data_IF_897141226381
#
_entry.id   IF_897141226381
#
_cell.length_a   1.000
_cell.length_b   1.000
_cell.length_c   1.000
_cell.angle_alpha   90.00
_cell.angle_beta   90.00
_cell.angle_gamma   90.00
#
_symmetry.space_group_name_H-M   'P 1'
#
loop_
_entity.id
_entity.type
_entity.pdbx_description
1 polymer ?
#
# COMPACT_ATOMS: atom_id res chain seq x y z
N UNK A 1 19.97 2.36 5.66
CA UNK A 1 20.55 3.46 7.22
C UNK A 1 19.40 5.09 7.34
N UNK A 2 19.27 5.36 6.08
CA UNK A 2 18.22 6.79 6.08
C UNK A 2 17.25 6.75 6.48
N UNK A 3 16.51 5.92 6.07
CA UNK A 3 14.80 5.58 6.63
C UNK A 3 14.71 4.92 8.07
N UNK A 4 15.83 4.32 8.60
CA UNK A 4 15.77 3.60 9.91
C UNK A 4 16.00 4.99 11.15
N UNK A 5 16.89 5.87 10.13
CA UNK A 5 17.71 7.32 10.82
C UNK A 5 16.32 7.78 10.91
N UNK A 6 15.25 8.07 10.22
CA UNK A 6 14.01 8.59 10.09
C UNK A 6 13.17 8.40 10.97
N UNK A 7 12.96 7.06 11.05
CA UNK A 7 12.77 6.22 11.91
C UNK A 7 12.90 6.30 13.20
N UNK A 8 14.33 6.54 13.52
CA UNK A 8 14.82 6.89 14.73
C UNK A 8 14.62 7.86 15.44
N UNK A 9 15.06 8.76 14.67
CA UNK A 9 14.58 10.03 15.29
C UNK A 9 12.85 10.37 15.21
N UNK A 10 11.98 9.60 15.11
CA UNK A 10 10.68 9.54 15.65
C UNK A 10 10.61 8.87 16.94
N UNK A 11 12.07 7.68 16.56
CA UNK A 11 11.45 6.69 17.90
C UNK A 11 12.19 7.04 19.38
N UNK A 12 13.01 8.62 19.35
CA UNK A 12 13.90 8.74 20.27
C UNK A 12 12.82 9.34 21.48
N UNK A 13 11.39 8.91 21.44
CA UNK A 13 10.49 9.33 23.13
C UNK A 13 10.37 7.70 23.57
N UNK A 14 11.43 6.85 23.90
CA UNK A 14 11.06 5.76 24.61
C UNK A 14 10.90 5.84 25.75
N UNK A 15 9.29 6.41 26.32
CA UNK A 15 8.90 5.68 27.69
C UNK A 15 8.95 4.42 27.75
N UNK A 16 9.49 4.28 28.78
CA UNK A 16 9.90 2.66 29.38
C UNK A 16 8.93 2.44 30.23
N UNK A 17 7.64 2.38 29.27
CA UNK A 17 6.38 1.30 30.45
C UNK A 17 6.42 -0.06 29.46
N UNK A 18 6.73 -0.86 29.94
CA UNK A 18 6.17 -2.07 29.73
C UNK A 18 4.79 -2.87 29.85
N UNK A 19 3.77 -1.40 29.42
CA UNK A 19 2.44 -1.78 29.13
C UNK A 19 2.03 -2.20 27.74
N UNK A 20 1.85 -3.76 27.76
CA UNK A 20 1.42 -3.66 26.64
C UNK A 20 0.16 -3.83 25.93
N UNK A 21 0.36 -2.38 24.90
CA UNK A 21 -0.57 -1.85 24.14
C UNK A 21 -1.42 -2.94 23.47
N UNK A 22 -2.46 -3.44 24.25
CA UNK A 22 -3.71 -3.99 24.13
C UNK A 22 -4.32 -4.17 22.41
N UNK A 23 -3.90 -4.55 21.42
CA UNK A 23 -4.14 -4.25 20.07
C UNK A 23 -5.81 -4.38 20.48
N UNK A 24 -6.64 -3.42 20.30
CA UNK A 24 -7.86 -4.16 20.07
C UNK A 24 -8.12 -4.18 18.83
N UNK A 25 -8.94 -5.92 18.55
CA UNK A 25 -8.87 -6.67 17.64
C UNK A 25 -10.00 -6.16 17.41
N UNK A 26 -11.30 -4.64 16.87
CA UNK A 26 -12.17 -4.71 16.21
C UNK A 26 -12.49 -5.76 14.87
N UNK A 27 -13.39 -6.92 14.65
CA UNK A 27 -13.22 -7.86 14.03
C UNK A 27 -13.50 -7.27 12.24
N UNK A 28 -13.09 -6.55 11.67
CA UNK A 28 -12.93 -6.16 10.40
C UNK A 28 -11.93 -6.24 10.04
N UNK A 29 -11.06 -6.85 8.92
CA UNK A 29 -9.89 -7.08 8.67
C UNK A 29 -8.94 -5.49 8.86
N UNK A 30 -7.65 -5.58 9.90
CA UNK A 30 -6.71 -4.72 9.93
C UNK A 30 -6.30 -4.03 8.92
N UNK A 31 -6.57 -2.75 8.00
CA UNK A 31 -6.28 -2.79 6.74
C UNK A 31 -5.34 -1.53 6.75
N UNK A 32 -5.07 -0.97 8.26
CA UNK A 32 -3.94 -0.62 8.78
C UNK A 32 -3.76 -0.30 10.35
N UNK A 33 -2.60 0.37 11.00
CA UNK A 33 -2.55 0.25 12.37
C UNK A 33 -1.98 1.88 12.38
N UNK A 34 -2.47 2.66 13.19
CA UNK A 34 -1.75 3.97 13.58
C UNK A 34 -1.46 3.91 15.02
N UNK A 35 -0.31 4.17 15.18
CA UNK A 35 0.66 4.54 16.23
C UNK A 35 0.48 5.50 16.74
N UNK A 36 0.79 6.13 18.24
CA UNK A 36 0.40 7.19 19.07
C UNK A 36 0.94 8.29 18.57
N UNK A 37 1.50 8.11 17.54
CA UNK A 37 2.83 9.38 17.21
C UNK A 37 2.02 9.94 15.72
N UNK A 38 0.99 9.34 15.80
CA UNK A 38 0.22 9.76 14.04
C UNK A 38 0.63 8.80 13.21
N UNK A 39 2.22 8.00 12.95
CA UNK A 39 2.17 7.03 12.06
C UNK A 39 1.08 6.19 11.59
N UNK A 40 0.99 6.34 10.54
CA UNK A 40 -0.33 5.31 9.67
C UNK A 40 1.06 3.93 9.24
N UNK A 41 0.65 2.65 9.44
CA UNK A 41 1.12 1.63 9.14
C UNK A 41 0.37 0.42 8.29
N UNK A 42 0.49 0.38 7.31
CA UNK A 42 0.07 -0.41 6.22
C UNK A 42 0.87 -1.54 5.51
N UNK A 43 0.12 -2.99 5.48
CA UNK A 43 0.69 -3.92 4.53
C UNK A 43 0.27 -3.95 2.85
N UNK A 44 0.43 -3.97 2.21
CA UNK A 44 0.39 -4.33 0.83
C UNK A 44 0.56 -5.19 0.21
N UNK A 45 0.50 -6.21 -0.80
CA UNK A 45 0.69 -6.89 -1.34
C UNK A 45 -0.25 -7.19 -3.14
N UNK A 46 0.59 -8.21 -3.87
CA UNK A 46 0.28 -8.21 -5.14
C UNK A 46 1.48 -9.18 -5.99
N UNK A 47 0.76 -10.18 -6.30
CA UNK A 47 1.61 -11.39 -7.27
C UNK A 47 2.45 -12.11 -5.71
N UNK A 48 3.18 -12.11 -5.87
CA UNK A 48 4.15 -12.69 -5.04
C UNK A 48 5.19 -11.69 -3.98
N UNK A 49 4.48 -10.20 -4.49
CA UNK A 49 5.61 -9.14 -4.45
C UNK A 49 4.86 -8.42 -2.51
N UNK A 50 5.18 -7.94 -1.61
CA UNK A 50 4.86 -7.42 -0.60
C UNK A 50 5.48 -5.90 -0.11
N UNK A 51 4.67 -5.30 0.40
CA UNK A 51 5.03 -4.17 0.93
C UNK A 51 4.79 -3.82 2.26
N UNK A 52 5.73 -3.05 2.72
CA UNK A 52 5.31 -2.19 3.81
C UNK A 52 5.68 -0.41 3.97
N UNK A 53 4.21 -0.47 4.46
CA UNK A 53 4.35 1.12 3.93
C UNK A 53 4.09 1.98 5.89
N UNK A 54 4.82 3.25 5.50
CA UNK A 54 4.34 3.65 6.53
C UNK A 54 3.98 5.32 5.80
N UNK A 55 3.14 5.74 6.29
CA UNK A 55 2.46 7.23 6.29
C UNK A 55 2.50 8.26 7.15
N UNK A 56 3.28 8.85 7.28
CA UNK A 56 3.17 10.61 8.11
C UNK A 56 2.67 11.67 7.24
N UNK A 57 1.76 12.47 7.88
CA UNK A 57 1.58 13.68 7.54
C UNK A 57 2.79 14.92 7.58
N UNK A 58 3.26 15.44 5.99
CA UNK A 58 4.00 15.80 5.74
C UNK A 58 3.79 17.47 6.25
N UNK A 59 4.98 17.59 7.03
CA UNK A 59 4.91 19.56 7.33
C UNK A 59 4.15 20.47 5.91
N UNK A 60 3.00 21.54 6.56
CA UNK A 60 2.86 22.51 5.75
C UNK A 60 3.76 23.19 4.83
N UNK A 61 5.12 23.27 5.42
CA UNK A 61 6.49 23.88 4.63
C UNK A 61 6.74 23.32 3.21
N UNK A 62 6.76 21.87 3.35
CA UNK A 62 7.49 20.95 2.72
C UNK A 62 6.45 19.95 1.66
N UNK A 63 6.35 19.80 0.52
CA UNK A 63 5.94 18.79 -0.11
C UNK A 63 6.22 17.20 0.72
N UNK A 64 5.31 16.62 0.78
CA UNK A 64 5.43 15.10 1.32
C UNK A 64 6.17 14.31 0.29
N UNK A 65 7.41 13.56 0.83
CA UNK A 65 8.09 12.79 -0.14
C UNK A 65 7.92 11.26 0.00
N UNK A 66 7.92 10.44 -0.96
CA UNK A 66 8.18 8.85 -1.17
C UNK A 66 9.40 8.05 -1.57
N UNK A 67 9.49 7.23 -0.69
CA UNK A 67 11.09 6.87 -0.45
C UNK A 67 10.84 5.24 -0.29
N UNK A 68 11.12 4.41 -0.96
CA UNK A 68 10.99 2.98 -1.42
C UNK A 68 11.93 2.37 -1.22
N UNK A 69 12.37 1.86 -0.37
CA UNK A 69 13.73 1.11 0.13
C UNK A 69 15.25 1.72 -0.13
N UNK A 70 14.61 3.13 0.62
CA UNK A 70 15.85 4.05 0.61
C UNK A 70 16.06 5.04 -0.77
N UNK A 71 15.45 4.83 -1.72
CA UNK A 71 15.57 5.39 -3.22
C UNK A 71 13.77 6.36 -3.25
N UNK A 72 14.89 7.37 -3.56
CA UNK A 72 12.98 8.20 -4.46
C UNK A 72 12.07 7.59 -5.33
N UNK A 73 11.15 7.59 -5.40
CA UNK A 73 9.84 7.31 -6.28
C UNK A 73 10.53 6.71 -7.65
N UNK A 74 11.30 7.98 -8.17
CA UNK A 74 11.51 8.14 -9.12
C UNK A 74 12.46 7.33 -10.13
N UNK A 75 13.33 6.90 -8.92
CA UNK A 75 14.54 6.26 -8.84
C UNK A 75 14.40 4.87 -9.40
N UNK A 76 13.50 4.45 -8.14
CA UNK A 76 13.19 3.06 -7.77
C UNK A 76 12.24 2.30 -9.26
N UNK A 77 11.05 3.39 -9.18
CA UNK A 77 10.40 3.08 -10.80
C UNK A 77 11.02 4.06 -11.78
N UNK A 78 11.48 3.33 -12.63
CA UNK A 78 12.00 3.86 -14.23
C UNK A 78 10.79 4.10 -14.88
N UNK A 79 10.09 3.09 -15.03
CA UNK A 79 8.89 3.58 -16.08
C UNK A 79 7.55 4.51 -15.23
N UNK A 80 7.02 5.30 -15.81
CA UNK A 80 6.38 6.19 -15.55
C UNK A 80 4.81 5.17 -14.99
N UNK A 81 4.20 4.52 -15.71
CA UNK A 81 2.98 3.44 -15.47
C UNK A 81 3.06 3.14 -14.47
N UNK A 82 4.69 2.82 -13.41
CA UNK A 82 4.55 2.50 -12.34
C UNK A 82 4.34 2.95 -11.20
N UNK A 83 5.15 4.48 -11.27
CA UNK A 83 4.78 5.41 -10.55
C UNK A 83 3.49 5.60 -10.90
N UNK A 84 2.52 6.20 -11.73
CA UNK A 84 1.42 6.30 -11.00
C UNK A 84 0.50 5.26 -10.90
N UNK A 85 0.75 3.99 -10.98
CA UNK A 85 0.05 2.91 -10.10
C UNK A 85 0.17 3.62 -8.81
N UNK A 86 1.35 3.44 -8.37
CA UNK A 86 1.94 3.57 -6.90
C UNK A 86 1.28 4.80 -6.33
N UNK A 87 0.93 6.28 -7.31
CA UNK A 87 0.15 7.47 -6.59
C UNK A 87 -0.69 7.54 -6.71
N UNK A 88 -1.72 6.77 -7.12
CA UNK A 88 -2.97 6.71 -8.19
C UNK A 88 -4.11 6.71 -6.51
N UNK A 89 -3.87 5.74 -5.06
CA UNK A 89 -4.42 6.23 -4.47
C UNK A 89 -4.15 7.67 -3.55
N UNK A 90 -3.27 7.97 -3.41
CA UNK A 90 -2.90 9.63 -3.38
C UNK A 90 -3.77 10.57 -4.46
N UNK A 91 -3.90 10.14 -5.59
CA UNK A 91 -4.43 11.24 -6.47
C UNK A 91 -6.43 11.17 -6.31
N UNK A 92 -6.52 9.70 -6.12
CA UNK A 92 -7.76 9.71 -5.68
C UNK A 92 -8.58 10.39 -4.66
N UNK A 93 -7.92 10.26 -3.32
CA UNK A 93 -8.01 11.21 -2.26
C UNK A 93 -7.86 12.43 -2.48
N UNK A 94 -7.43 13.32 -3.06
CA UNK A 94 -7.04 13.98 -3.17
C UNK A 94 -5.65 15.07 -1.96
N UNK A 95 -4.82 13.87 -1.54
CA UNK A 95 -4.27 13.90 -0.66
C UNK A 95 -2.72 13.68 -1.36
N UNK A 96 -2.46 13.88 -2.51
CA UNK A 96 -0.95 13.84 -3.52
C UNK A 96 0.00 15.01 -2.19
N UNK A 97 1.42 15.09 -2.15
CA UNK A 97 1.68 15.74 -1.28
C UNK A 97 1.52 15.91 0.31
N UNK A 98 0.10 15.53 0.80
CA UNK A 98 0.06 15.68 2.12
C UNK A 98 0.74 14.73 3.22
N UNK A 99 1.79 13.85 2.63
CA UNK A 99 1.85 13.12 3.50
C UNK A 99 3.39 12.85 3.30
N UNK A 100 4.52 12.00 3.69
CA UNK A 100 5.94 11.29 3.40
C UNK A 100 5.21 9.63 3.60
N UNK A 101 5.47 9.15 2.84
CA UNK A 101 5.87 7.99 2.67
C UNK A 101 6.83 7.00 2.33
N UNK A 102 6.85 6.27 3.78
CA UNK A 102 8.41 4.98 3.83
C UNK A 102 7.84 4.00 3.44
N UNK A 103 8.51 3.59 2.47
CA UNK A 103 8.26 1.94 2.01
C UNK A 103 9.59 0.82 2.15
N UNK A 104 8.86 -0.34 2.50
CA UNK A 104 10.08 -1.25 2.66
C UNK A 104 9.54 -2.51 1.56
N UNK A 105 9.57 -3.17 0.16
CA UNK A 105 9.21 -3.62 -0.84
C UNK A 105 10.41 -4.95 -1.40
N UNK A 106 9.49 -6.15 -1.49
CA UNK A 106 10.21 -7.11 -1.50
C UNK A 106 9.84 -7.86 -1.84
N UNK A 107 10.26 -8.77 -2.51
CA UNK A 107 9.99 -10.04 -4.00
C UNK A 107 9.20 -9.78 -5.26
N UNK A 108 8.78 -10.40 -6.14
CA UNK A 108 8.58 -10.38 -7.39
C UNK A 108 9.02 -9.42 -8.56
N UNK A 109 8.77 -8.53 -9.30
CA UNK A 109 8.64 -7.76 -10.12
C UNK A 109 8.50 -6.63 -10.36
N UNK A 110 8.87 -5.38 -10.46
CA UNK A 110 8.22 -3.99 -10.49
C UNK A 110 6.98 -3.62 -10.74
N UNK A 111 6.39 -4.44 -11.77
CA UNK A 111 4.54 -4.16 -11.69
C UNK A 111 4.03 -5.04 -10.52
N UNK A 112 4.43 -6.17 -9.98
CA UNK A 112 4.35 -6.59 -8.40
C UNK A 112 4.17 -5.64 -7.42
N UNK A 113 5.38 -5.05 -7.52
CA UNK A 113 5.79 -4.50 -6.48
C UNK A 113 4.96 -2.73 -6.15
N UNK A 114 5.05 -2.15 -7.67
CA UNK A 114 4.23 -1.37 -7.57
C UNK A 114 2.41 -1.17 -7.24
N UNK A 115 1.82 -2.60 -7.60
CA UNK A 115 0.87 -2.88 -7.11
C UNK A 115 0.78 -3.22 -5.67
N UNK A 116 1.22 -3.67 -5.24
CA UNK A 116 2.11 -4.16 -3.53
C UNK A 116 1.97 -2.80 -3.19
N UNK A 117 2.62 -1.63 -3.41
CA UNK A 117 2.71 -0.55 -2.69
C UNK A 117 1.30 0.48 -2.96
N UNK A 118 1.13 0.36 -4.15
CA UNK A 118 -0.69 0.92 -4.18
C UNK A 118 -1.66 0.63 -3.15
N UNK A 119 -1.90 -0.80 -2.87
CA UNK A 119 -2.14 -1.24 -1.95
C UNK A 119 -1.97 -0.95 -0.37
N UNK A 120 -0.84 -0.90 -0.20
CA UNK A 120 -0.61 -0.57 1.05
C UNK A 120 -0.52 0.98 1.70
N UNK A 121 -0.39 1.69 0.33
CA UNK A 121 -0.69 2.90 0.30
C UNK A 121 -2.34 3.22 0.70
N UNK A 122 -3.21 2.99 -0.04
CA UNK A 122 -4.23 3.31 0.37
C UNK A 122 -4.78 2.46 1.60
N UNK A 123 -4.28 1.46 2.18
CA UNK A 123 -4.50 0.79 3.56
C UNK A 123 -3.90 1.84 4.41
N UNK A 124 -2.76 2.32 4.12
CA UNK A 124 -2.35 3.36 5.49
C UNK A 124 -2.86 4.85 5.37
N UNK A 125 -3.32 5.50 3.95
CA UNK A 125 -4.47 6.39 3.96
C UNK A 125 -5.98 6.01 4.86
N UNK A 126 -6.63 4.94 4.67
CA UNK A 126 -8.11 5.22 5.28
C UNK A 126 -7.47 4.49 6.97
N UNK A 127 -6.40 4.01 7.07
CA UNK A 127 -5.95 4.13 8.60
C UNK A 127 -5.74 5.29 9.26
N UNK A 128 -4.62 6.16 9.02
CA UNK A 128 -4.58 7.91 8.98
C UNK A 128 -5.49 8.49 9.12
N UNK A 129 -6.62 8.12 8.14
CA UNK A 129 -8.28 9.04 8.36
C UNK A 129 -8.96 8.79 9.62
N UNK A 130 -8.14 7.29 9.96
CA UNK A 130 -9.67 6.74 11.00
C UNK A 130 -9.25 7.31 12.50
N UNK A 131 -8.29 8.37 12.72
CA UNK A 131 -7.51 8.93 14.05
C UNK A 131 -8.21 10.06 13.67
N UNK A 132 -8.26 10.89 13.04
CA UNK A 132 -9.08 12.28 12.68
C UNK A 132 -10.05 12.25 13.89
N UNK A 133 -10.04 13.40 14.90
CA UNK A 133 -11.40 13.60 15.67
C UNK A 133 -12.12 14.32 15.47
N UNK A 134 -13.69 14.08 15.42
CA UNK A 134 -14.76 14.83 14.86
C UNK A 134 -15.45 14.02 13.77
N UNK A 135 -16.76 14.54 13.68
CA UNK A 135 -18.10 14.48 12.47
C UNK A 135 -17.47 14.59 11.42
N UNK A 136 -17.05 15.41 11.18
CA UNK A 136 -16.66 15.78 9.48
C UNK A 136 -15.05 15.11 9.10
N UNK A 137 -14.47 14.50 10.26
CA UNK A 137 -13.29 13.12 9.83
C UNK A 137 -13.85 11.95 9.27
N UNK A 138 -14.60 11.39 10.23
CA UNK A 138 -15.56 10.34 9.95
C UNK A 138 -16.26 10.00 8.42
N UNK A 139 -16.82 11.70 8.22
CA UNK A 139 -17.37 11.88 6.67
C UNK A 139 -16.09 11.43 5.85
N UNK A 140 -15.01 12.23 5.92
CA UNK A 140 -14.08 12.29 5.38
C UNK A 140 -13.50 11.03 4.81
N UNK A 141 -13.06 9.82 6.12
CA UNK A 141 -12.53 8.96 6.35
C UNK A 141 -13.63 8.29 5.34
N UNK A 142 -15.06 7.86 5.54
CA UNK A 142 -15.61 7.09 4.70
C UNK A 142 -15.65 7.91 3.33
N UNK A 143 -16.04 8.86 2.67
CA UNK A 143 -15.96 9.25 1.41
C UNK A 143 -14.34 8.72 0.77
N UNK A 144 -13.20 9.02 1.38
CA UNK A 144 -11.78 8.50 0.89
C UNK A 144 -12.08 6.63 0.73
N UNK A 145 -12.37 6.22 1.55
CA UNK A 145 -12.64 4.94 1.81
C UNK A 145 -13.69 4.10 0.71
N UNK A 146 -14.72 5.17 0.20
CA UNK A 146 -15.59 4.70 -0.74
C UNK A 146 -14.56 5.26 -1.91
N UNK A 147 -13.94 6.47 -2.35
CA UNK A 147 -13.58 6.64 -3.46
C UNK A 147 -12.15 5.42 -3.87
N UNK A 148 -11.64 4.93 -2.56
CA UNK A 148 -10.40 3.98 -2.96
C UNK A 148 -11.26 2.81 -3.11
N UNK A 149 -12.74 2.31 -2.59
CA UNK A 149 -12.84 1.10 -2.80
C UNK A 149 -13.36 0.96 -4.41
N UNK A 150 -13.74 1.77 -5.37
CA UNK A 150 -14.54 2.27 -6.64
C UNK A 150 -13.32 2.71 -7.25
N UNK A 151 -12.47 3.25 -7.03
CA UNK A 151 -11.05 3.33 -7.90
C UNK A 151 -10.66 2.86 -8.15
N UNK A 152 -10.01 2.01 -10.13
CA UNK A 152 -9.25 0.93 -9.91
C UNK A 152 -8.56 2.13 -11.22
N UNK A 153 -7.47 1.23 -10.88
CA UNK A 153 -6.36 2.04 -11.61
C UNK A 153 -5.95 1.80 -13.58
N UNK A 154 -7.06 0.70 -13.57
CA UNK A 154 -7.68 -0.24 -14.93
C UNK A 154 -8.40 -0.50 -15.19
N UNK A 155 -9.03 -0.31 -16.28
CA UNK A 155 -10.91 -0.68 -16.59
C UNK A 155 -10.61 -2.34 -16.76
N UNK A 156 -9.73 -3.32 -16.13
CA UNK A 156 -9.63 -4.75 -15.98
C UNK A 156 -10.30 -5.63 -14.95
N UNK A 157 -11.04 -5.34 -15.05
CA UNK A 157 -12.60 -7.25 -14.85
C UNK A 157 -11.96 -7.39 -13.84
N UNK A 158 -12.01 -6.36 -12.62
CA UNK A 158 -11.75 -6.00 -10.84
C UNK A 158 -12.61 -5.20 -10.29
N UNK A 159 -13.81 -5.07 -10.08
CA UNK A 159 -14.83 -3.83 -9.47
C UNK A 159 -14.57 -3.64 -8.24
N UNK A 160 -12.95 -4.21 -7.60
CA UNK A 160 -12.78 -4.53 -5.94
C UNK A 160 -11.65 -3.56 -5.44
N UNK A 161 -11.67 -2.65 -6.31
CA UNK A 161 -11.00 -1.15 -6.00
C UNK A 161 -9.27 -1.19 -5.35
N UNK A 162 -9.00 -0.18 -5.14
CA UNK A 162 -7.33 -0.69 -4.78
C UNK A 162 -7.34 -0.93 -3.23
N UNK A 163 -8.57 -1.25 -2.31
CA UNK A 163 -8.51 -1.63 -0.85
C UNK A 163 -8.33 -3.17 -0.72
N UNK A 164 -8.41 -3.89 -1.92
CA UNK A 164 -8.98 -5.59 -1.88
C UNK A 164 -7.34 -6.14 -2.74
N UNK A 165 -6.74 -6.91 -2.14
CA UNK A 165 -6.07 -7.15 -2.31
C UNK A 165 -6.42 -8.13 -3.83
N UNK A 166 -5.77 -7.88 -5.18
CA UNK A 166 -6.18 -8.48 -6.08
C UNK A 166 -5.02 -9.89 -6.26
N UNK A 167 -5.99 -10.83 -6.14
CA UNK A 167 -5.91 -12.55 -5.90
C UNK A 167 -5.05 -12.96 -6.76
N UNK A 168 -5.03 -12.87 -7.91
CA UNK A 168 -4.72 -12.91 -9.18
C UNK A 168 -2.57 -12.87 -8.96
N UNK A 169 -2.28 -15.08 -9.60
CA UNK A 169 -1.01 -15.65 -9.58
C UNK A 169 -1.04 -16.19 -10.66
N UNK A 170 0.40 -16.30 -10.98
CA UNK A 170 0.66 -16.97 -11.89
C UNK A 170 0.32 -18.69 -11.48
N UNK A 171 -0.35 -19.24 -12.35
CA UNK A 171 -0.52 -20.49 -12.35
C UNK A 171 0.51 -21.51 -12.69
N UNK A 172 0.53 -22.68 -12.06
CA UNK A 172 1.37 -23.82 -12.33
C UNK A 172 1.25 -24.27 -13.35
N UNK A 173 2.45 -24.75 -14.47
CA UNK A 173 2.32 -25.99 -15.25
C UNK A 173 1.44 -26.97 -14.50
N UNK A 174 0.19 -27.87 -15.65
CA UNK A 174 -0.23 -28.80 -15.16
C UNK A 174 0.52 -30.07 -15.35
N UNK A 175 0.28 -31.04 -14.92
CA UNK A 175 0.72 -32.12 -16.07
C UNK A 175 -0.64 -32.61 -17.31
N UNK A 176 -0.22 -33.32 -18.06
CA UNK A 176 -0.84 -33.12 -19.48
C UNK A 176 -1.71 -31.98 -20.33
N UNK A 177 -0.84 -31.10 -19.72
CA UNK A 177 -0.78 -29.52 -20.29
C UNK A 177 0.37 -28.91 -21.10
N UNK A 178 0.42 -28.33 -21.80
CA UNK A 178 2.42 -27.75 -22.23
C UNK A 178 2.39 -26.54 -21.58
N UNK A 179 1.56 -25.61 -20.94
CA UNK A 179 1.54 -24.89 -20.14
C UNK A 179 0.97 -24.79 -18.89
N UNK A 180 0.17 -23.66 -18.20
CA UNK A 180 -1.01 -23.69 -16.86
C UNK A 180 -2.18 -24.50 -17.82
N UNK A 181 -2.52 -23.68 -19.10
CA UNK A 181 -4.06 -24.18 -19.80
C UNK A 181 -3.61 -23.95 -21.32
N UNK A 182 -2.53 -24.01 -21.53
CA UNK A 182 -2.70 -24.91 -22.92
C UNK A 182 -2.09 -26.02 -22.96
N UNK A 183 -3.05 -26.44 -23.85
CA UNK A 183 -2.95 -28.28 -23.98
C UNK A 183 -1.94 -28.25 -25.65
N UNK A 184 -1.43 -29.68 -25.55
CA UNK A 184 -0.68 -29.71 -26.88
C UNK A 184 -1.90 -30.27 -28.06
N UNK A 185 -1.19 -29.42 -28.79
CA UNK A 185 -2.09 -29.50 -29.92
C UNK A 185 -1.83 -31.50 -30.72
N UNK A 186 -2.73 -32.19 -31.09
CA UNK A 186 -2.57 -33.53 -31.71
C UNK A 186 -2.69 -32.96 -33.40
N UNK A 187 -1.57 -33.47 -33.88
CA UNK A 187 -1.17 -33.40 -35.38
C UNK A 187 -1.51 -34.73 -35.98
N UNK A 188 -2.74 -35.11 -36.62
CA UNK A 188 -2.49 -36.36 -37.34
C UNK A 188 -1.70 -36.08 -38.23
N UNK A 189 -0.71 -37.31 -37.96
CA UNK A 189 0.49 -37.63 -39.14
C UNK A 189 -0.36 -38.46 -40.73
#
# INVERSE_FOLDING_TARGET
>A
HQIMEVLDSYADVRSTDDSASSFVHTGTPSRGLIDERGVAYARGRRKVSHARVWLVRAQPSRLGEMLINNAPLHQYFSRTAHREIVTWPLRLSGMLGMYNIFAIVRGGGASGQAGALAHGVANALVAALGTAEGENATNIQLHVQHLLAQGTFAPTLTTDGVLIRDPRMVERKKPGLAKARKAYTWVKR
#
